data_IF_500157010080
#
_entry.id   IF_500157010080
#
_cell.length_a   1.000
_cell.length_b   1.000
_cell.length_c   1.000
_cell.angle_alpha   90.00
_cell.angle_beta   90.00
_cell.angle_gamma   90.00
#
_symmetry.space_group_name_H-M   'P 1'
#
loop_
_entity.id
_entity.type
_entity.pdbx_description
1 polymer ?
#
# COMPACT_ATOMS: atom_id res chain seq x y z
N UNK A 1 20.95 13.40 1.45
CA UNK A 1 21.26 13.75 0.38
C UNK A 1 20.59 12.16 -0.57
N UNK A 2 20.02 11.51 0.08
CA UNK A 2 19.32 10.43 -0.88
C UNK A 2 17.64 9.92 -0.67
N UNK A 3 17.35 10.93 0.19
CA UNK A 3 15.69 10.42 0.35
C UNK A 3 15.49 9.34 0.58
N UNK A 4 15.77 8.54 0.46
CA UNK A 4 15.22 6.69 0.48
C UNK A 4 15.64 6.41 -0.84
N UNK A 5 16.19 6.97 -1.61
CA UNK A 5 16.45 6.14 -3.08
C UNK A 5 17.34 4.96 -3.32
N UNK A 6 18.34 5.24 -2.38
CA UNK A 6 18.66 4.19 -2.01
C UNK A 6 18.32 3.15 -1.53
N UNK A 7 17.66 3.06 -0.53
CA UNK A 7 16.81 2.20 0.17
C UNK A 7 15.69 1.42 -0.92
N UNK A 8 15.01 2.23 -1.63
CA UNK A 8 14.38 1.88 -2.83
C UNK A 8 14.87 1.52 -3.73
N UNK A 9 16.19 1.41 -4.31
CA UNK A 9 16.70 0.98 -5.26
C UNK A 9 17.47 -0.66 -4.97
N UNK A 10 17.88 -0.72 -3.50
CA UNK A 10 17.97 -2.15 -2.83
C UNK A 10 17.03 -2.91 -3.27
N UNK A 11 16.00 -2.52 -3.02
CA UNK A 11 14.34 -3.72 -2.56
C UNK A 11 13.65 -3.71 -4.43
N UNK A 12 14.10 -2.32 -5.01
CA UNK A 12 13.00 -2.66 -5.90
C UNK A 12 14.00 -3.68 -7.13
N UNK A 13 15.18 -3.17 -6.88
CA UNK A 13 15.37 -4.39 -8.40
C UNK A 13 16.23 -5.89 -8.18
N UNK A 14 15.19 -6.51 -7.85
CA UNK A 14 15.51 -8.00 -7.60
C UNK A 14 15.56 -8.23 -9.00
N UNK A 15 17.19 -9.38 -9.02
CA UNK A 15 16.92 -11.04 -10.11
C UNK A 15 15.67 -10.93 -10.31
N UNK A 16 15.18 -11.37 -11.59
CA UNK A 16 14.67 -12.12 -12.20
C UNK A 16 14.36 -13.11 -11.70
N UNK A 17 12.80 -13.64 -11.30
CA UNK A 17 13.33 -15.30 -10.37
C UNK A 17 12.56 -14.87 -9.42
N UNK A 18 12.78 -13.97 -8.55
CA UNK A 18 12.50 -13.28 -7.01
C UNK A 18 11.92 -12.02 -6.90
N UNK A 19 10.52 -11.99 -7.27
CA UNK A 19 9.28 -10.78 -7.07
C UNK A 19 9.52 -10.38 -5.63
N UNK A 20 9.33 -8.39 -5.88
CA UNK A 20 9.73 -8.28 -4.70
C UNK A 20 8.49 -7.52 -4.80
N UNK A 21 7.06 -7.16 -4.54
CA UNK A 21 6.35 -6.03 -4.46
C UNK A 21 6.68 -4.71 -3.54
N UNK A 22 7.81 -3.63 -4.06
CA UNK A 22 7.91 -2.73 -3.59
C UNK A 22 6.72 -1.69 -3.84
N UNK A 23 7.01 -0.67 -2.44
CA UNK A 23 6.14 -0.04 -2.25
C UNK A 23 6.95 1.91 -2.16
N UNK A 24 6.27 2.75 -1.78
CA UNK A 24 6.83 3.82 -2.16
C UNK A 24 7.54 3.92 -0.69
N UNK A 25 8.76 5.31 -0.62
CA UNK A 25 9.53 5.58 0.08
C UNK A 25 8.75 5.83 1.49
N UNK A 26 9.03 5.73 2.49
CA UNK A 26 8.59 6.22 3.84
C UNK A 26 7.63 5.26 4.59
N UNK A 27 6.31 6.55 5.14
CA UNK A 27 5.32 5.63 6.03
C UNK A 27 4.04 5.89 4.97
N UNK A 28 3.79 6.13 4.12
CA UNK A 28 3.14 6.35 3.32
C UNK A 28 3.38 5.14 2.37
N UNK A 29 4.80 4.65 2.42
CA UNK A 29 5.15 3.07 1.69
C UNK A 29 4.36 1.87 2.70
N UNK A 30 4.45 2.03 3.98
CA UNK A 30 4.19 1.17 4.82
C UNK A 30 2.71 1.33 5.35
N UNK A 31 2.10 1.96 5.38
CA UNK A 31 0.58 2.12 4.69
C UNK A 31 0.10 1.56 3.50
N UNK A 32 0.53 1.61 2.54
CA UNK A 32 0.14 0.54 1.52
C UNK A 32 0.47 -0.40 1.19
N UNK A 33 1.76 -0.75 2.02
CA UNK A 33 1.82 -2.22 1.91
C UNK A 33 1.18 -2.89 2.80
N UNK A 34 0.81 -2.54 4.00
CA UNK A 34 -0.28 -3.33 4.54
C UNK A 34 -1.88 -3.16 3.57
N UNK A 35 -1.99 -1.77 3.43
CA UNK A 35 -3.60 -2.29 2.39
C UNK A 35 -3.11 -3.61 1.21
N UNK A 36 -2.27 -3.15 0.40
CA UNK A 36 -1.63 -4.29 -0.04
C UNK A 36 -1.81 -5.90 -0.01
N UNK A 37 -0.93 -6.20 1.93
CA UNK A 37 -1.38 -7.36 2.37
C UNK A 37 -2.93 -7.48 2.50
N UNK A 38 -3.47 -6.48 2.79
CA UNK A 38 -4.95 -6.99 3.27
C UNK A 38 -5.58 -7.18 1.82
N UNK A 39 -5.30 -6.53 0.94
CA UNK A 39 -6.11 -6.87 -0.36
C UNK A 39 -6.07 -8.55 -0.66
N UNK A 40 -4.29 -8.89 -0.74
CA UNK A 40 -3.87 -9.98 -0.77
C UNK A 40 -4.93 -11.04 -0.02
N UNK A 41 -4.96 -10.93 1.36
CA UNK A 41 -5.71 -11.86 2.35
C UNK A 41 -7.38 -12.04 1.72
N UNK A 42 -7.65 -10.53 1.40
CA UNK A 42 -9.29 -10.60 1.00
C UNK A 42 -10.16 -11.17 -0.03
N UNK A 43 -8.90 -11.78 -0.40
CA UNK A 43 -9.16 -12.99 -1.40
C UNK A 43 -9.73 -14.16 -0.81
N UNK A 44 -9.11 -14.92 0.13
CA UNK A 44 -9.36 -15.97 0.84
C UNK A 44 -10.65 -15.73 2.11
N UNK A 45 -10.13 -14.12 3.18
CA UNK A 45 -11.19 -14.06 4.13
C UNK A 45 -12.25 -12.72 3.79
N UNK A 46 -12.86 -13.49 3.87
CA UNK A 46 -14.88 -12.15 3.73
C UNK A 46 -14.15 -10.89 4.82
N UNK A 47 -13.82 -11.23 5.82
CA UNK A 47 -13.99 -10.07 6.99
C UNK A 47 -13.06 -8.73 6.71
N UNK A 48 -12.31 -9.21 5.74
CA UNK A 48 -10.96 -8.28 5.65
C UNK A 48 -11.36 -7.85 4.10
N UNK A 49 -12.05 -8.67 3.65
CA UNK A 49 -12.45 -7.94 1.92
C UNK A 49 -13.45 -6.80 2.94
N UNK A 50 -14.60 -7.02 3.58
CA UNK A 50 -15.65 -6.13 4.30
C UNK A 50 -14.60 -4.73 4.87
N UNK A 51 -13.58 -5.19 6.00
CA UNK A 51 -13.15 -3.86 6.20
C UNK A 51 -11.98 -3.35 5.47
N UNK A 52 -11.49 -3.70 3.95
CA UNK A 52 -10.77 -3.31 3.44
C UNK A 52 -11.67 -2.31 2.75
N UNK A 53 -13.16 -2.71 1.82
CA UNK A 53 -14.00 -2.26 1.18
C UNK A 53 -14.65 -0.91 2.30
N UNK A 54 -14.79 -1.14 3.20
CA UNK A 54 -15.33 0.02 4.52
C UNK A 54 -14.45 1.07 4.02
N UNK A 55 -13.00 0.24 4.58
CA UNK A 55 -11.53 2.03 4.81
C UNK A 55 -11.78 2.66 3.45
N UNK A 56 -11.64 1.72 2.22
CA UNK A 56 -11.69 2.66 0.38
C UNK A 56 -12.92 3.61 0.82
N UNK A 57 -14.22 3.49 1.22
CA UNK A 57 -15.72 3.96 0.99
C UNK A 57 -15.41 5.14 1.59
N UNK A 58 -14.81 5.19 3.29
CA UNK A 58 -14.44 6.11 4.42
C UNK A 58 -13.34 7.05 3.51
N UNK A 59 -12.27 6.30 2.56
CA UNK A 59 -11.39 7.28 1.88
C UNK A 59 -12.23 8.03 1.14
N UNK A 60 -13.00 7.79 0.14
CA UNK A 60 -13.64 8.52 -0.96
C UNK A 60 -14.18 9.83 -0.26
N UNK A 61 -15.29 9.53 0.99
CA UNK A 61 -15.78 10.19 1.35
C UNK A 61 -15.03 11.14 2.11
N UNK A 62 -14.22 11.30 2.56
CA UNK A 62 -13.16 11.98 3.33
C UNK A 62 -12.70 13.21 2.23
N UNK A 63 -12.74 12.78 1.14
CA UNK A 63 -12.22 13.86 -0.28
C UNK A 63 -13.28 14.44 -0.24
N UNK A 64 -14.50 14.31 -0.50
CA UNK A 64 -15.67 15.31 -0.74
C UNK A 64 -15.65 16.81 0.25
N UNK A 65 -15.08 16.21 1.02
CA UNK A 65 -14.71 17.42 2.06
C UNK A 65 -13.63 18.29 1.91
N UNK A 66 -13.44 18.56 0.70
CA UNK A 66 -12.39 19.58 0.60
C UNK A 66 -12.84 20.97 0.66
N UNK A 67 -11.74 21.70 1.50
CA UNK A 67 -12.38 23.25 1.91
C UNK A 67 -11.88 23.91 0.44
N UNK A 68 -12.79 25.37 0.50
CA UNK A 68 -12.37 26.23 -0.06
C UNK A 68 -11.04 27.05 -0.84
#
# INVERSE_FOLDING_TARGET
VLRGVDSLLSIVQMPKGVPVGTLAIGTAGAARAALLAAAMLARKYPEIRAALAAYRQAQTEAVGESPA
#
